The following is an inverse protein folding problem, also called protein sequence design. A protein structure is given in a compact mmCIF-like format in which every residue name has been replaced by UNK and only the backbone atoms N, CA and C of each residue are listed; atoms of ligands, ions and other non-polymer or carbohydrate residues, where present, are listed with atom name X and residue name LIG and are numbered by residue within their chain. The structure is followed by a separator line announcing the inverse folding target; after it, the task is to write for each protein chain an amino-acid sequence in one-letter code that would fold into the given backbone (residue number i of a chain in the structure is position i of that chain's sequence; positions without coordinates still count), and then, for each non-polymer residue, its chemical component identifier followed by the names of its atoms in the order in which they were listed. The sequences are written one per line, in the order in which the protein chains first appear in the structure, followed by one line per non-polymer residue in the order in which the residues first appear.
data_IF_154430775157
#
_entry.id   IF_154430775157
#
_cell.length_a   1.000
_cell.length_b   1.000
_cell.length_c   1.000
_cell.angle_alpha   90.00
_cell.angle_beta   90.00
_cell.angle_gamma   90.00
#
_symmetry.space_group_name_H-M   'P 1'
#
loop_
_entity.id
_entity.type
_entity.pdbx_description
1 polymer ?
#
# COMPACT_ATOMS: atom_id res chain seq x y z
N UNK A 1 -7.24 -9.99 -3.57
CA UNK A 1 -7.17 -8.63 -3.50
C UNK A 1 -6.86 -7.80 -4.68
N UNK A 2 -6.61 -7.74 -5.69
CA UNK A 2 -6.49 -6.76 -7.06
C UNK A 2 -7.67 -6.74 -7.42
N UNK A 3 -8.21 -7.94 -7.43
CA UNK A 3 -9.39 -8.25 -8.51
C UNK A 3 -10.85 -8.05 -7.81
N UNK A 4 -10.59 -7.77 -6.33
CA UNK A 4 -11.64 -7.08 -5.44
C UNK A 4 -11.57 -5.51 -5.30
N UNK A 5 -10.16 -4.95 -5.69
CA UNK A 5 -9.91 -3.60 -6.03
C UNK A 5 -10.30 -2.86 -6.98
N UNK A 6 -10.28 -4.04 -8.57
CA UNK A 6 -10.86 -3.47 -9.90
C UNK A 6 -12.57 -4.11 -9.37
N UNK A 7 -13.48 -4.19 -9.25
CA UNK A 7 -14.61 -4.78 -9.17
C UNK A 7 -15.00 -3.38 -8.21
N UNK A 8 -14.38 -2.97 -7.13
CA UNK A 8 -15.02 -1.61 -6.24
C UNK A 8 -15.06 -0.27 -7.14
N UNK A 9 -14.08 -0.19 -7.72
CA UNK A 9 -13.25 1.46 -8.36
C UNK A 9 -13.90 1.12 -9.60
N UNK A 10 -14.86 0.72 -10.23
CA UNK A 10 -15.94 1.02 -11.36
C UNK A 10 -14.79 1.63 -12.98
N UNK A 11 -13.66 1.11 -12.96
CA UNK A 11 -12.44 1.42 -13.71
C UNK A 11 -11.66 2.74 -13.52
N UNK A 12 -12.03 3.16 -12.46
CA UNK A 12 -10.69 4.07 -12.28
C UNK A 12 -9.49 3.61 -11.24
N UNK A 13 -9.89 2.15 -11.41
CA UNK A 13 -8.35 1.00 -10.82
C UNK A 13 -7.05 1.59 -10.90
N UNK A 14 -7.26 1.68 -12.70
CA UNK A 14 -5.86 1.75 -12.94
C UNK A 14 -5.39 3.19 -12.41
N UNK A 15 -6.05 4.39 -11.88
CA UNK A 15 -5.53 5.66 -11.67
C UNK A 15 -4.91 5.05 -9.82
N UNK A 16 -5.34 4.32 -9.27
CA UNK A 16 -4.90 3.84 -7.96
C UNK A 16 -3.71 1.96 -7.91
N UNK A 17 -3.51 1.69 -9.12
CA UNK A 17 -2.72 0.81 -9.39
C UNK A 17 -1.20 0.78 -8.91
N UNK A 18 -0.67 1.77 -8.85
CA UNK A 18 0.44 2.24 -8.48
C UNK A 18 0.49 1.97 -6.63
N UNK A 19 -0.97 2.66 -6.07
CA UNK A 19 -1.11 2.63 -4.79
C UNK A 19 -1.35 1.00 -4.08
N UNK A 20 -2.25 0.12 -4.91
CA UNK A 20 -2.39 -1.37 -4.83
C UNK A 20 -0.96 -2.02 -4.91
N UNK A 21 -0.20 -1.53 -5.90
CA UNK A 21 1.23 -2.42 -6.05
C UNK A 21 1.52 -2.46 -5.18
N UNK A 22 2.35 -0.87 -4.71
CA UNK A 22 3.10 -0.81 -2.98
C UNK A 22 2.31 -1.06 -1.94
N UNK A 23 1.10 -1.27 -1.63
CA UNK A 23 0.23 -2.09 -0.70
C UNK A 23 0.93 -3.40 -0.35
N UNK A 24 0.86 -4.04 -2.08
CA UNK A 24 1.18 -5.41 -1.81
C UNK A 24 2.56 -6.25 -1.72
N UNK A 25 3.35 -5.05 -2.53
CA UNK A 25 4.80 -5.33 -2.17
C UNK A 25 5.48 -4.97 -1.00
N UNK A 26 4.48 -3.94 -0.05
CA UNK A 26 5.13 -3.39 1.33
C UNK A 26 4.19 -4.05 2.20
N UNK A 27 3.61 -5.19 2.21
CA UNK A 27 2.58 -6.14 3.27
C UNK A 27 3.32 -7.62 3.57
N UNK A 28 3.18 -7.58 4.60
CA UNK A 28 3.73 -8.69 5.01
C UNK A 28 3.34 -10.45 4.06
N UNK A 29 4.24 -11.39 3.96
CA UNK A 29 3.75 -12.60 2.71
C UNK A 29 3.90 -13.72 3.87
N UNK A 30 3.22 -14.65 4.35
CA UNK A 30 3.61 -15.45 4.97
C UNK A 30 4.47 -16.77 4.33
N UNK A 31 4.05 -16.54 2.95
CA UNK A 31 4.65 -17.61 2.49
C UNK A 31 6.23 -17.53 2.24
N UNK A 32 6.71 -15.82 2.17
CA UNK A 32 8.11 -15.95 2.56
C UNK A 32 8.40 -15.46 3.41
N UNK A 33 7.67 -15.05 4.36
CA UNK A 33 8.01 -14.74 6.16
C UNK A 33 8.73 -13.17 6.25
N UNK A 34 7.93 -12.43 5.17
CA UNK A 34 8.48 -10.78 5.00
C UNK A 34 7.63 -10.11 4.07
N UNK A 35 8.22 -9.12 3.61
CA UNK A 35 7.48 -8.59 2.67
C UNK A 35 7.81 -8.62 0.79
N UNK A 36 7.59 -8.56 0.31
CA UNK A 36 7.78 -9.33 -1.26
C UNK A 36 9.42 -7.74 -1.40
N UNK A 37 9.06 -6.45 -1.25
CA UNK A 37 9.81 -5.67 -0.93
C UNK A 37 11.67 -5.99 -0.25
N UNK A 38 11.55 -6.43 0.82
CA UNK A 38 12.28 -6.49 1.75
C UNK A 38 13.17 -7.81 0.93
N UNK A 39 12.51 -8.66 0.79
CA UNK A 39 13.05 -9.86 -0.23
C UNK A 39 14.12 -9.26 -1.14
N UNK A 40 13.32 -8.21 -1.69
CA UNK A 40 14.14 -7.95 -3.14
C UNK A 40 15.42 -6.89 -2.83
N UNK A 41 14.74 -6.07 -1.92
CA UNK A 41 16.23 -4.97 -1.43
C UNK A 41 17.26 -5.13 -0.12
N UNK A 42 16.65 -6.32 0.48
CA UNK A 42 16.74 -6.72 2.15
C UNK A 42 16.73 -5.30 3.07
N UNK A 43 15.44 -4.58 2.88
CA UNK A 43 15.60 -3.77 3.73
C UNK A 43 14.02 -2.84 4.02
N UNK A 44 13.52 -3.05 4.65
CA UNK A 44 12.03 -2.07 4.47
C UNK A 44 12.19 -0.99 3.65
N UNK A 45 11.19 -1.05 2.86
CA UNK A 45 10.42 0.54 2.22
C UNK A 45 10.81 1.53 3.16
N UNK A 46 10.87 2.66 2.98
CA UNK A 46 11.22 3.67 3.38
C UNK A 46 10.36 4.69 1.92
N UNK A 47 9.09 5.04 2.86
CA UNK A 47 8.16 6.28 1.66
C UNK A 47 8.17 7.12 2.91
N UNK A 48 7.83 8.56 1.70
CA UNK A 48 7.13 9.65 2.52
C UNK A 48 5.44 9.08 3.62
N UNK A 49 4.78 8.68 2.78
CA UNK A 49 3.77 7.95 3.41
C UNK A 49 4.18 6.83 4.73
N UNK A 50 5.30 6.31 4.87
CA UNK A 50 6.27 5.15 5.37
C UNK A 50 6.78 6.00 6.84
N UNK A 51 7.02 7.32 6.62
CA UNK A 51 7.61 8.36 7.44
C UNK A 51 6.88 8.10 9.18
N UNK A 52 6.85 7.14 9.73
CA UNK A 52 6.49 7.13 11.01
C UNK A 52 8.01 6.85 11.93
N UNK A 53 8.85 7.59 11.27
CA UNK A 53 9.74 8.29 12.19
C UNK A 53 9.37 9.90 12.02
N UNK A 54 9.73 10.58 13.19
CA UNK A 54 9.47 12.04 13.65
C UNK A 54 9.98 12.77 13.27
N UNK A 55 9.08 13.36 11.93
CA UNK A 55 9.91 14.86 11.59
C UNK A 55 9.23 15.26 9.99
N UNK A 56 9.18 14.23 8.94
CA UNK A 56 9.56 14.84 7.46
C UNK A 56 7.95 14.62 6.87
N UNK A 57 7.36 15.80 6.53
CA UNK A 57 5.74 16.52 6.38
C UNK A 57 6.36 17.05 4.88
N UNK A 58 6.59 16.40 4.13
CA UNK A 58 7.35 16.86 3.33
C UNK A 58 6.90 16.35 2.57
N UNK A 59 5.61 16.89 0.67
CA UNK A 59 5.92 17.02 -0.46
C UNK A 59 4.68 16.86 -1.06
N UNK A 60 3.61 16.78 -0.24
CA UNK A 60 1.93 16.28 -0.65
C UNK A 60 1.32 17.09 0.05
N UNK A 61 0.05 17.50 -0.83
CA UNK A 61 -1.03 18.34 0.08
C UNK A 61 -1.48 17.36 1.24
N UNK A 62 -2.03 17.89 2.12
CA UNK A 62 -3.03 17.03 3.19
C UNK A 62 -3.94 16.70 2.56
N UNK A 63 -4.98 16.81 1.31
CA UNK A 63 -5.88 15.97 0.99
C UNK A 63 -5.24 15.08 0.19
N UNK A 64 -4.61 15.09 -0.73
CA UNK A 64 -3.82 13.85 -1.70
C UNK A 64 -2.92 12.53 -0.25
N UNK A 65 -2.45 13.27 0.89
CA UNK A 65 -2.02 12.33 1.71
C UNK A 65 -3.26 11.58 2.19
N UNK A 66 -4.11 11.97 2.56
CA UNK A 66 -5.26 11.60 3.52
C UNK A 66 -5.98 10.77 2.03
N UNK A 67 -6.53 11.13 1.32
CA UNK A 67 -6.85 10.15 0.01
C UNK A 67 -6.32 8.98 0.05
N UNK A 68 -4.95 9.18 -0.24
CA UNK A 68 -3.60 8.23 -0.46
C UNK A 68 -3.53 6.95 0.68
N UNK A 69 -3.73 8.07 2.00
CA UNK A 69 -3.75 7.01 3.04
C UNK A 69 -5.27 6.05 3.47
N UNK A 70 -6.25 6.98 3.45
CA UNK A 70 -7.50 5.67 2.74
C UNK A 70 -7.60 4.85 2.01
N UNK A 71 -7.15 4.83 0.56
CA UNK A 71 -6.63 3.94 -0.15
C UNK A 71 -5.95 3.01 0.28
N UNK A 72 -4.91 2.94 0.78
CA UNK A 72 -4.10 2.05 1.78
C UNK A 72 -4.46 1.40 2.19
N UNK A 73 -5.58 2.08 3.41
CA UNK A 73 -5.63 1.14 4.52
C UNK A 73 -7.03 -0.17 3.85
N UNK A 74 -7.90 0.70 2.75
CA UNK A 74 -8.57 -0.25 2.21
C UNK A 74 -8.21 -1.47 1.41
N UNK A 75 -6.75 -1.00 1.02
CA UNK A 75 -6.50 -2.22 0.07
C UNK A 75 -5.56 -3.24 1.16
N UNK A 76 -5.04 -2.77 2.09
CA UNK A 76 -4.45 -3.34 3.60
C UNK A 76 -5.98 -4.32 3.82
N UNK A 77 -7.05 -3.86 4.33
CA UNK A 77 -8.06 -4.46 4.89
C UNK A 77 -8.30 -5.92 4.21
N UNK A 78 -8.62 -5.12 2.46
CA UNK A 78 -8.27 -6.45 1.15
C UNK A 78 -7.39 -7.24 1.34
N UNK A 79 -6.35 -7.06 1.73
CA UNK A 79 -5.30 -7.92 2.23
C UNK A 79 -5.79 -9.25 2.96
N UNK A 80 -6.04 -8.65 4.10
CA UNK A 80 -6.03 -9.54 5.20
C UNK A 80 -7.10 -9.97 4.60
N UNK A 81 -8.44 -9.97 4.49
CA UNK A 81 -9.53 -11.15 4.02
C UNK A 81 -8.99 -11.82 3.12
N UNK A 82 -8.19 -11.31 1.92
CA UNK A 82 -7.86 -12.35 0.98
C UNK A 82 -6.53 -13.47 1.70
N UNK A 83 -6.36 -13.35 2.94
CA UNK A 83 -5.00 -13.86 3.63
C UNK A 83 -5.55 -14.72 4.79
N UNK A 84 -6.89 -14.46 5.29
CA UNK A 84 -7.39 -15.39 6.10
C UNK A 84 -8.15 -16.42 5.39
#
# INVERSE_FOLDING_TARGET
MLRACVLEDGGTWSKHLHLIEFAYNNSYHSSIGMAPYEALYGRKCRTPLCWTEVGDRGVLGPEIIQETTLKIKSVQEKMKVAQS
#
